data_IF_746898976546
#
_entry.id   IF_746898976546
#
_cell.length_a   1.000
_cell.length_b   1.000
_cell.length_c   1.000
_cell.angle_alpha   90.00
_cell.angle_beta   90.00
_cell.angle_gamma   90.00
#
_symmetry.space_group_name_H-M   'P 1'
#
loop_
_entity.id
_entity.type
_entity.pdbx_description
1 polymer ?
#
# COMPACT_ATOMS: atom_id res chain seq x y z
N UNK A 1 21.51 -2.40 -20.13
CA UNK A 1 21.38 -3.61 -18.84
C UNK A 1 20.60 -4.90 -19.68
N UNK A 2 20.98 -6.07 -19.09
CA UNK A 2 20.37 -7.41 -19.65
C UNK A 2 18.58 -7.10 -18.64
N UNK A 3 17.58 -7.54 -19.53
CA UNK A 3 16.23 -7.68 -18.66
C UNK A 3 16.08 -8.85 -17.21
N UNK A 4 16.12 -8.69 -16.78
CA UNK A 4 16.02 -9.57 -15.30
C UNK A 4 14.38 -9.90 -14.85
N UNK A 5 14.23 -11.06 -13.92
CA UNK A 5 13.34 -11.04 -13.58
C UNK A 5 12.71 -10.27 -11.88
N UNK A 6 13.48 -9.52 -11.51
CA UNK A 6 13.47 -8.51 -10.75
C UNK A 6 13.09 -6.87 -11.48
N UNK A 7 13.51 -6.83 -12.62
CA UNK A 7 12.74 -6.01 -13.77
C UNK A 7 11.65 -6.06 -14.18
N UNK A 8 11.31 -7.31 -14.48
CA UNK A 8 10.02 -7.83 -14.47
C UNK A 8 9.00 -7.58 -12.99
N UNK A 9 9.16 -7.98 -12.60
CA UNK A 9 8.82 -8.00 -11.18
C UNK A 9 8.26 -6.66 -10.74
N UNK A 10 9.52 -5.80 -11.08
CA UNK A 10 9.11 -4.08 -10.48
C UNK A 10 8.58 -3.76 -11.17
N UNK A 11 8.37 -3.91 -12.90
CA UNK A 11 7.65 -2.99 -13.74
C UNK A 11 6.34 -3.43 -13.54
N UNK A 12 5.61 -4.84 -13.26
CA UNK A 12 4.26 -5.07 -12.94
C UNK A 12 4.21 -5.27 -11.85
N UNK A 13 4.33 -4.70 -10.35
CA UNK A 13 3.88 -4.03 -9.29
C UNK A 13 3.89 -2.72 -9.52
N UNK A 14 4.50 -1.58 -10.20
CA UNK A 14 4.33 -0.15 -10.64
C UNK A 14 3.14 -0.48 -11.55
N UNK A 15 2.63 -1.58 -12.63
CA UNK A 15 1.43 -0.85 -12.79
C UNK A 15 0.35 -1.46 -12.34
N UNK A 16 0.40 -2.50 -11.49
CA UNK A 16 -0.46 -2.63 -10.08
C UNK A 16 -1.16 -1.38 -9.12
N UNK A 17 -0.04 -1.07 -8.92
CA UNK A 17 0.41 -0.26 -7.99
C UNK A 17 -0.57 1.31 -8.61
N UNK A 18 -0.19 1.49 -9.52
CA UNK A 18 -0.66 2.73 -10.73
C UNK A 18 -2.45 2.17 -10.80
N UNK A 19 -2.49 0.97 -11.67
CA UNK A 19 -4.17 0.66 -11.63
C UNK A 19 -5.01 0.73 -10.23
N UNK A 20 -4.37 0.51 -8.93
CA UNK A 20 -5.02 0.57 -7.88
C UNK A 20 -5.40 2.13 -7.22
N UNK A 21 -4.71 2.89 -7.95
CA UNK A 21 -4.64 4.46 -7.48
C UNK A 21 -5.64 5.23 -8.72
N UNK A 22 -5.20 4.83 -10.10
CA UNK A 22 -5.69 5.99 -10.96
C UNK A 22 -7.22 6.71 -10.86
N UNK A 23 -8.07 6.26 -10.50
CA UNK A 23 -9.43 6.96 -10.03
C UNK A 23 -9.43 7.88 -9.96
N UNK A 24 -9.59 9.30 -10.75
CA UNK A 24 -9.88 10.77 -10.69
C UNK A 24 -8.61 11.21 -9.74
N UNK A 25 -7.25 10.64 -10.24
CA UNK A 25 -5.59 10.76 -9.66
C UNK A 25 -4.57 11.05 -10.57
N UNK A 26 -4.15 10.01 -11.11
CA UNK A 26 -2.82 10.32 -11.35
C UNK A 26 -2.69 8.58 -12.61
N UNK A 27 -1.97 8.61 -13.57
CA UNK A 27 -1.69 7.81 -14.84
C UNK A 27 -0.18 7.16 -13.99
N UNK A 28 0.12 5.74 -14.34
CA UNK A 28 0.90 5.01 -14.61
C UNK A 28 2.48 5.55 -14.90
N UNK A 29 2.89 6.66 -15.56
CA UNK A 29 4.07 7.39 -15.75
C UNK A 29 4.24 8.45 -14.47
N UNK A 30 3.15 8.88 -13.59
CA UNK A 30 3.51 9.61 -12.59
C UNK A 30 3.68 8.38 -11.30
N UNK A 31 2.74 7.45 -11.21
CA UNK A 31 3.50 6.41 -9.91
C UNK A 31 4.20 5.84 -10.28
N UNK A 32 5.19 5.36 -11.62
CA UNK A 32 6.13 4.61 -12.00
C UNK A 32 7.13 5.94 -11.13
N UNK A 33 7.31 6.72 -11.66
CA UNK A 33 8.11 7.74 -11.29
C UNK A 33 8.21 8.25 -10.13
N UNK A 34 7.05 8.53 -9.09
CA UNK A 34 7.37 8.32 -7.93
C UNK A 34 7.73 7.27 -6.81
N UNK A 35 7.36 5.84 -7.31
CA UNK A 35 7.99 4.93 -7.17
C UNK A 35 9.77 4.74 -7.03
N UNK A 36 10.53 5.36 -7.93
CA UNK A 36 11.47 5.35 -8.27
C UNK A 36 12.41 6.53 -7.72
N UNK A 37 11.78 7.38 -6.85
CA UNK A 37 12.24 7.96 -5.37
C UNK A 37 12.17 8.12 -4.40
N UNK A 38 11.78 6.62 -4.64
CA UNK A 38 12.00 5.63 -2.90
C UNK A 38 12.51 4.30 -3.10
N UNK A 39 12.93 4.13 -1.91
CA UNK A 39 13.40 2.59 -1.65
C UNK A 39 12.59 1.32 -1.93
N UNK A 40 11.37 1.55 -2.38
CA UNK A 40 10.66 0.01 -2.78
C UNK A 40 11.06 -0.54 -4.01
N UNK A 41 11.98 -0.59 -4.80
CA UNK A 41 13.14 -1.12 -5.81
C UNK A 41 13.74 -1.70 -5.15
N UNK A 42 14.58 -1.34 -3.95
CA UNK A 42 15.84 -2.29 -3.65
C UNK A 42 15.27 -2.82 -2.69
N UNK A 43 14.11 -2.85 -2.23
CA UNK A 43 13.45 -4.38 -1.62
C UNK A 43 13.64 -5.41 -2.24
N UNK A 44 13.21 -5.44 -3.46
CA UNK A 44 13.46 -6.52 -4.29
C UNK A 44 14.67 -7.31 -4.24
N UNK A 45 15.69 -6.80 -3.86
CA UNK A 45 17.27 -7.27 -3.53
C UNK A 45 17.71 -7.32 -1.98
N UNK A 46 16.92 -6.66 -1.16
CA UNK A 46 17.18 -6.78 0.13
C UNK A 46 16.82 -8.23 1.14
N UNK A 47 17.36 -8.78 1.79
CA UNK A 47 17.05 -9.30 2.90
C UNK A 47 16.92 -8.95 4.54
N UNK A 48 16.61 -7.46 4.26
CA UNK A 48 16.27 -6.77 5.61
C UNK A 48 15.03 -7.30 6.26
N UNK A 49 15.56 -7.34 7.45
CA UNK A 49 14.31 -7.93 8.01
C UNK A 49 13.56 -6.58 8.98
N UNK A 50 12.84 -6.60 9.18
CA UNK A 50 11.52 -5.40 9.59
C UNK A 50 10.71 -5.76 10.64
N UNK A 51 11.56 -5.30 11.67
CA UNK A 51 10.04 -4.79 12.88
C UNK A 51 8.93 -4.28 12.35
N UNK A 52 7.69 -4.16 13.23
CA UNK A 52 6.77 -3.82 12.82
C UNK A 52 7.24 -2.36 13.06
N UNK A 53 7.70 -2.03 14.13
CA UNK A 53 7.78 -0.30 14.33
C UNK A 53 9.57 0.22 13.20
N UNK A 54 9.93 -0.44 12.81
CA UNK A 54 10.95 0.00 11.69
C UNK A 54 10.03 -0.19 10.42
N UNK A 55 9.08 -1.14 10.08
CA UNK A 55 8.32 -0.91 9.04
C UNK A 55 7.53 0.53 8.66
N UNK A 56 7.02 0.25 9.97
CA UNK A 56 5.95 1.74 10.09
C UNK A 56 6.76 3.05 9.99
N UNK A 57 8.16 3.08 10.22
CA UNK A 57 8.99 4.08 10.18
C UNK A 57 9.47 4.34 8.41
N UNK A 58 9.45 3.14 8.14
CA UNK A 58 10.08 2.57 6.27
C UNK A 58 8.76 3.50 5.73
N UNK A 59 7.78 3.16 5.68
CA UNK A 59 6.31 3.52 5.44
C UNK A 59 5.80 5.37 5.44
N UNK A 60 6.58 5.55 6.78
CA UNK A 60 5.82 7.18 6.38
C UNK A 60 7.30 7.99 5.63
N UNK A 61 8.18 7.79 6.01
CA UNK A 61 9.34 8.40 4.91
C UNK A 61 9.17 7.63 3.57
N UNK A 62 8.71 6.73 2.81
CA UNK A 62 7.78 6.32 1.72
C UNK A 62 6.86 7.25 1.11
N UNK A 63 6.16 7.22 1.88
CA UNK A 63 4.52 7.57 1.84
C UNK A 63 4.81 9.83 1.33
N UNK A 64 6.34 10.00 2.25
CA UNK A 64 6.14 11.39 2.44
C UNK A 64 7.05 11.97 0.82
N UNK A 65 8.03 10.55 0.25
CA UNK A 65 8.72 11.01 -0.47
C UNK A 65 7.57 10.85 -1.93
N UNK A 66 6.83 9.97 -1.76
CA UNK A 66 5.78 9.81 -2.85
C UNK A 66 5.27 11.10 -2.96
N UNK A 67 4.63 11.42 -1.78
CA UNK A 67 3.80 12.83 -2.32
C UNK A 67 4.21 14.19 -2.89
N UNK A 68 5.46 14.17 -1.65
CA UNK A 68 6.79 15.21 -1.77
C UNK A 68 6.43 15.09 -3.75
N UNK A 69 7.36 13.96 -4.08
CA UNK A 69 7.43 13.71 -5.76
C UNK A 69 6.33 14.11 -6.69
N UNK A 70 5.09 13.71 -6.11
CA UNK A 70 3.74 14.07 -6.87
C UNK A 70 3.75 15.05 -6.88
N UNK A 71 3.72 16.17 -5.68
CA UNK A 71 3.24 18.00 -5.81
C UNK A 71 4.33 18.26 -6.91
N UNK A 72 5.86 17.72 -6.61
CA UNK A 72 6.55 18.24 -7.55
C UNK A 72 6.47 17.92 -8.99
N UNK A 73 5.58 16.88 -9.59
CA UNK A 73 5.30 16.85 -10.69
C UNK A 73 4.38 18.16 -11.31
N UNK A 74 3.25 17.73 -10.60
CA UNK A 74 2.37 19.12 -10.15
C UNK A 74 1.58 19.35 -9.10
N UNK A 75 1.14 20.58 -8.98
CA UNK A 75 0.85 21.10 -7.54
C UNK A 75 -0.77 20.88 -7.55
N UNK A 76 -1.35 20.35 -8.69
CA UNK A 76 -2.96 19.98 -8.69
C UNK A 76 -2.93 18.46 -8.11
N UNK A 77 -1.72 17.70 -8.63
CA UNK A 77 -1.74 16.35 -8.00
C UNK A 77 -1.14 16.23 -6.48
N UNK A 78 -0.54 17.05 -6.22
CA UNK A 78 0.29 17.14 -5.11
C UNK A 78 -1.02 17.69 -3.98
N UNK A 79 -1.97 17.80 -4.03
CA UNK A 79 -3.33 18.69 -3.31
C UNK A 79 -4.01 16.93 -3.19
N UNK A 80 -4.02 16.26 -4.74
CA UNK A 80 -4.90 14.94 -4.62
C UNK A 80 -3.82 14.23 -3.58
N UNK A 81 -2.74 14.01 -3.94
CA UNK A 81 -2.12 13.34 -3.21
C UNK A 81 -2.05 12.74 -1.96
N UNK A 82 -2.81 12.30 -1.01
CA UNK A 82 -3.30 12.18 0.22
C UNK A 82 -2.08 11.03 0.97
N UNK A 83 -2.64 10.86 2.17
CA UNK A 83 -1.43 9.46 3.04
C UNK A 83 -2.26 8.48 2.30
N UNK A 84 -3.25 8.15 2.31
CA UNK A 84 -3.65 6.75 1.88
C UNK A 84 -4.15 6.56 0.30
N UNK A 85 -3.60 7.17 -0.82
CA UNK A 85 -3.14 7.03 -1.74
C UNK A 85 -1.70 7.11 -1.91
N UNK A 86 -0.79 7.43 -0.90
CA UNK A 86 0.60 7.08 -1.32
C UNK A 86 0.82 5.78 -0.85
N UNK A 87 0.01 5.34 0.55
CA UNK A 87 0.07 3.99 1.37
C UNK A 87 -0.92 3.21 0.33
N UNK A 88 -1.32 3.46 -0.32
CA UNK A 88 -2.53 2.31 -1.38
C UNK A 88 -1.25 1.85 -2.89
N UNK A 89 -0.24 2.97 -2.64
CA UNK A 89 0.71 2.58 -3.58
C UNK A 89 1.47 1.99 -3.29
N UNK A 90 2.17 1.89 -1.90
CA UNK A 90 2.99 1.49 -1.06
C UNK A 90 2.54 -0.25 -0.99
N UNK A 91 1.43 -0.22 -0.68
CA UNK A 91 0.65 -1.67 0.14
C UNK A 91 0.45 -2.80 -1.21
N UNK A 92 0.32 -1.85 -2.64
CA UNK A 92 -0.08 -2.70 -3.64
C UNK A 92 1.69 -3.21 -4.37
N UNK A 93 2.88 -2.47 -4.27
CA UNK A 93 3.86 -2.27 -4.85
C UNK A 93 4.04 -3.77 -3.78
N UNK A 94 4.22 -3.50 -2.06
CA UNK A 94 4.44 -4.47 -1.39
C UNK A 94 4.13 -5.99 -1.70
N UNK A 95 2.61 -6.02 -1.96
CA UNK A 95 2.07 -6.65 -1.76
C UNK A 95 2.61 -7.91 -3.14
N UNK A 96 2.50 -7.01 -4.09
CA UNK A 96 3.31 -7.96 -5.31
C UNK A 96 4.36 -8.12 -5.87
N UNK A 97 5.32 -7.10 -5.11
CA UNK A 97 6.38 -7.88 -5.21
C UNK A 97 7.35 -8.96 -3.91
N UNK A 98 7.01 -8.78 -2.92
CA UNK A 98 7.05 -9.51 -1.84
C UNK A 98 6.24 -10.48 -1.26
N UNK A 99 4.70 -9.96 -0.94
CA UNK A 99 3.78 -10.91 -0.32
C UNK A 99 3.77 -12.04 -1.10
N UNK A 100 3.24 -11.72 -2.42
CA UNK A 100 2.78 -12.75 -3.41
C UNK A 100 3.91 -13.28 -3.58
N UNK A 101 4.89 -13.05 -3.64
CA UNK A 101 6.57 -13.93 -4.30
C UNK A 101 6.44 -14.42 -3.58
N UNK A 102 6.76 -14.15 -2.10
CA UNK A 102 7.39 -15.10 -0.92
C UNK A 102 6.58 -16.04 -0.57
N UNK A 103 4.99 -15.89 -0.86
CA UNK A 103 4.01 -17.24 -0.59
C UNK A 103 3.32 -16.60 0.99
N UNK A 104 3.51 -14.89 1.47
CA UNK A 104 3.17 -14.53 2.31
C UNK A 104 4.34 -14.89 3.53
N UNK A 105 5.36 -15.41 3.37
CA UNK A 105 5.92 -16.12 4.31
C UNK A 105 7.49 -15.09 4.71
N UNK A 106 7.92 -14.93 3.89
CA UNK A 106 8.76 -13.29 4.41
C UNK A 106 8.60 -12.70 5.71
N UNK A 107 9.70 -12.38 6.70
CA UNK A 107 9.38 -11.46 7.79
C UNK A 107 8.73 -9.86 7.16
N UNK A 108 9.08 -9.46 5.98
CA UNK A 108 8.10 -8.29 5.79
C UNK A 108 7.10 -8.31 4.80
N UNK A 109 6.53 -9.68 4.51
CA UNK A 109 5.42 -10.29 3.85
C UNK A 109 4.51 -10.37 5.68
N UNK A 110 4.77 -10.88 6.40
CA UNK A 110 4.03 -10.98 7.62
C UNK A 110 3.68 -9.51 8.30
N UNK A 111 4.47 -8.78 8.11
CA UNK A 111 4.09 -7.20 8.78
C UNK A 111 3.84 -6.27 7.62
N UNK A 112 3.30 -6.25 6.70
CA UNK A 112 3.20 -5.13 5.68
C UNK A 112 1.66 -5.39 5.57
N UNK A 113 1.54 -3.57 5.37
CA UNK A 113 0.34 -2.90 5.29
C UNK A 113 -0.32 -3.71 4.37
N UNK A 114 -1.88 -4.16 4.35
CA UNK A 114 -2.42 -4.70 3.32
C UNK A 114 -3.07 -3.40 2.59
N UNK A 115 -3.43 -3.51 1.19
CA UNK A 115 -3.82 -2.46 0.31
C UNK A 115 -5.20 -2.41 0.96
N UNK A 116 -5.43 -1.31 1.68
CA UNK A 116 -6.61 -0.65 2.18
C UNK A 116 -7.45 -0.04 1.04
N UNK A 117 -8.90 -0.36 0.94
CA UNK A 117 -9.55 0.29 0.35
C UNK A 117 -11.28 0.28 0.59
N UNK A 118 -12.07 0.53 0.23
CA UNK A 118 -13.25 0.49 0.56
C UNK A 118 -13.94 -0.94 0.61
N UNK A 119 -13.92 -1.36 -0.31
CA UNK A 119 -14.78 -2.91 -0.06
C UNK A 119 -14.06 -3.66 1.32
N UNK A 120 -12.67 -3.65 1.07
CA UNK A 120 -12.03 -4.42 2.60
C UNK A 120 -12.28 -3.75 3.28
N UNK A 121 -12.99 -2.46 3.62
CA UNK A 121 -13.19 -2.02 5.21
C UNK A 121 -14.51 -1.84 5.10
N UNK A 122 -15.67 -1.58 4.35
CA UNK A 122 -16.86 -1.92 4.29
C UNK A 122 -17.03 -3.46 4.60
N UNK A 123 -16.76 -4.41 4.12
CA UNK A 123 -16.50 -5.82 4.34
C UNK A 123 -16.11 -6.45 6.22
N UNK A 124 -15.05 -5.37 6.21
CA UNK A 124 -14.79 -5.88 7.75
C UNK A 124 -15.56 -5.71 8.79
N UNK A 125 -15.71 -4.11 8.58
CA UNK A 125 -16.56 -3.00 9.59
C UNK A 125 -17.82 -4.42 9.52
N UNK A 126 -18.36 -5.39 9.21
CA UNK A 126 -19.51 -6.11 9.10
C UNK A 126 -19.07 -7.18 10.10
N UNK A 127 -18.30 -7.47 10.34
CA UNK A 127 -17.96 -8.72 11.15
C UNK A 127 -17.54 -7.85 12.65
N UNK A 128 -16.49 -6.72 12.42
CA UNK A 128 -16.09 -5.75 13.68
C UNK A 128 -16.41 -4.59 13.65
N UNK A 129 -17.67 -4.11 13.44
CA UNK A 129 -18.37 -3.18 13.93
C UNK A 129 -17.99 -2.02 15.00
N UNK A 130 -17.65 -2.63 16.03
CA UNK A 130 -16.67 -1.34 17.19
C UNK A 130 -15.57 -0.74 16.39
N UNK A 131 -14.91 -1.43 15.49
CA UNK A 131 -14.04 -0.89 15.02
C UNK A 131 -14.11 0.37 14.23
N UNK A 132 -15.34 0.77 13.76
CA UNK A 132 -15.93 1.75 13.03
C UNK A 132 -14.99 1.62 11.39
N UNK A 133 -14.55 1.20 10.86
CA UNK A 133 -13.56 0.94 9.87
C UNK A 133 -14.36 1.86 8.41
N UNK A 134 -15.71 1.74 8.52
CA UNK A 134 -16.79 2.29 7.28
C UNK A 134 -16.55 3.58 7.10
N UNK A 135 -15.93 4.37 8.52
CA UNK A 135 -16.23 5.95 8.34
C UNK A 135 -14.57 6.55 7.44
N UNK A 136 -14.34 5.85 7.35
CA UNK A 136 -12.97 6.26 6.54
C UNK A 136 -13.02 5.92 4.89
N UNK A 137 -12.38 7.27 4.68
CA UNK A 137 -12.60 7.29 3.00
C UNK A 137 -10.73 7.16 2.85
N UNK A 138 -10.34 6.35 2.76
CA UNK A 138 -9.28 5.54 2.51
C UNK A 138 -8.44 6.68 1.54
N UNK A 139 -9.11 7.62 0.18
CA UNK A 139 -8.72 8.16 -0.32
C UNK A 139 -8.18 9.61 0.03
N UNK A 140 -8.45 10.17 0.65
CA UNK A 140 -8.46 11.50 1.79
C UNK A 140 -7.73 11.25 2.94
N UNK A 141 -7.30 10.15 3.99
CA UNK A 141 -6.77 9.70 4.92
C UNK A 141 -5.52 10.43 5.28
N UNK A 142 -5.37 11.38 6.31
CA UNK A 142 -3.83 11.82 6.50
C UNK A 142 -2.94 10.47 7.26
N UNK A 143 -1.86 11.32 7.43
CA UNK A 143 -0.52 9.73 8.38
C UNK A 143 -1.23 9.65 9.18
N UNK A 144 -2.14 10.50 10.52
CA UNK A 144 -2.26 9.97 11.80
C UNK A 144 -3.45 9.25 11.73
N UNK A 145 -4.83 9.36 10.78
CA UNK A 145 -5.78 8.74 10.41
C UNK A 145 -5.57 7.25 10.13
N UNK A 146 -4.37 7.33 9.19
CA UNK A 146 -3.94 5.95 8.44
C UNK A 146 -3.39 5.13 9.51
N UNK A 147 -2.24 5.32 10.35
CA UNK A 147 -2.08 4.42 11.65
C UNK A 147 -2.96 4.35 12.46
N UNK A 148 -3.91 5.14 12.82
CA UNK A 148 -4.88 4.95 13.70
C UNK A 148 -6.07 3.74 12.86
N UNK A 149 -6.30 3.62 11.42
CA UNK A 149 -6.44 3.23 10.90
C UNK A 149 -5.73 1.38 11.12
N UNK A 150 -4.42 1.28 10.45
CA UNK A 150 -3.71 -0.06 10.64
C UNK A 150 -3.69 -0.25 12.32
N UNK A 151 -3.25 0.25 13.27
CA UNK A 151 -3.61 -0.11 14.51
C UNK A 151 -4.76 -0.89 15.00
N UNK A 152 -5.70 -0.18 14.50
CA UNK A 152 -7.16 -1.19 14.78
C UNK A 152 -7.40 -2.17 13.61
N UNK A 153 -6.94 -2.26 12.43
CA UNK A 153 -6.94 -3.55 11.70
C UNK A 153 -5.77 -4.45 12.28
N UNK A 154 -4.73 -4.09 12.87
CA UNK A 154 -3.98 -4.89 13.45
C UNK A 154 -4.41 -5.87 15.16
N UNK A 155 -5.84 -5.17 15.40
CA UNK A 155 -6.45 -5.92 16.39
C UNK A 155 -7.38 -6.92 15.82
N UNK A 156 -7.65 -6.98 14.65
CA UNK A 156 -8.10 -8.22 14.30
C UNK A 156 -6.86 -9.23 14.12
N UNK A 157 -6.90 -10.37 14.69
CA UNK A 157 -5.88 -11.55 15.02
C UNK A 157 -5.93 -12.53 13.55
N UNK A 158 -4.69 -12.33 13.37
CA UNK A 158 -4.27 -12.72 11.95
C UNK A 158 -2.53 -13.80 12.38
N UNK A 159 -2.51 -14.53 11.45
CA UNK A 159 -1.03 -14.82 11.68
C UNK A 159 -0.29 -13.88 10.87
N UNK A 160 -0.44 -13.44 9.69
CA UNK A 160 0.35 -12.45 9.22
C UNK A 160 -0.84 -11.64 8.54
N UNK A 161 -0.50 -10.43 8.46
CA UNK A 161 -0.96 -8.97 8.47
C UNK A 161 -2.26 -8.94 7.10
N UNK A 162 -1.38 -9.56 5.93
CA UNK A 162 -2.12 -9.55 4.74
C UNK A 162 -3.20 -10.09 4.61
N UNK A 163 -3.57 -11.35 5.57
CA UNK A 163 -4.82 -11.85 5.86
C UNK A 163 -5.82 -11.29 6.12
N UNK A 164 -6.04 -9.81 6.55
CA UNK A 164 -7.37 -9.06 6.34
C UNK A 164 -7.46 -8.92 5.08
N UNK A 165 -6.80 -8.95 3.88
CA UNK A 165 -7.83 -9.14 2.54
C UNK A 165 -8.79 -10.57 2.21
N UNK A 166 -9.10 -10.98 3.21
CA UNK A 166 -9.90 -11.85 3.66
C UNK A 166 -11.30 -10.90 3.42
N UNK A 167 -11.33 -10.10 3.89
CA UNK A 167 -12.35 -8.76 3.73
C UNK A 167 -12.75 -8.43 2.08
N UNK A 168 -11.69 -8.64 1.14
CA UNK A 168 -11.47 -7.52 0.02
C UNK A 168 -12.26 -8.81 -0.86
N UNK A 169 -12.98 -8.42 -2.09
CA UNK A 169 -13.40 -8.85 -2.83
C UNK A 169 -12.79 -8.48 -4.56
N UNK A 170 -12.61 -9.05 -5.53
CA UNK A 170 -12.54 -8.45 -7.04
C UNK A 170 -13.72 -7.88 -7.66
N UNK A 171 -14.73 -8.50 -6.94
CA UNK A 171 -16.16 -8.35 -7.58
C UNK A 171 -17.16 -7.63 -6.22
N UNK A 172 -17.69 -6.70 -6.89
CA UNK A 172 -18.69 -6.52 -5.66
C UNK A 172 -19.97 -7.03 -5.80
N UNK A 173 -20.39 -7.96 -5.11
CA UNK A 173 -21.73 -8.20 -5.21
C UNK A 173 -22.82 -7.31 -5.61
N UNK A 174 -23.69 -7.13 -6.67
CA UNK A 174 -24.58 -6.62 -7.42
C UNK A 174 -25.68 -6.17 -6.19
#
# INVERSE_FOLDING_TARGET
MPYTFNEHLHNYAVWAAARAVARNFTNTANVKSAIEKTELRSLLDSNEKFSIASFDQFHRETAGKIIAHLKFIDNELGEKASYGRAAKIIAIYIKTAIVIRDSGMSNLARIAHPPIDRILLTNANKEHKKLGLDRYNWTQLSENEYFELVEKLRTIEFESFWEVERYWSPIQAE
#
